data_IF_409799919046
#
_entry.id   IF_409799919046
#
_cell.length_a   1.000
_cell.length_b   1.000
_cell.length_c   1.000
_cell.angle_alpha   90.00
_cell.angle_beta   90.00
_cell.angle_gamma   90.00
#
_symmetry.space_group_name_H-M   'P 1'
#
loop_
_entity.id
_entity.type
_entity.pdbx_description
1 polymer ?
#
# COMPACT_ATOMS: atom_id res chain seq x y z
N UNK A 1 24.77 23.52 -34.80
CA UNK A 1 24.16 24.78 -33.49
C UNK A 1 24.14 23.38 -32.34
N UNK A 2 24.76 23.51 -31.28
CA UNK A 2 24.36 22.81 -30.37
C UNK A 2 23.75 23.31 -29.34
N UNK A 3 22.46 22.74 -29.48
CA UNK A 3 21.53 23.60 -28.29
C UNK A 3 22.14 23.92 -27.08
N UNK A 4 22.17 25.13 -26.50
CA UNK A 4 22.87 25.37 -25.07
C UNK A 4 21.84 25.05 -23.71
N UNK A 5 20.51 25.05 -24.41
CA UNK A 5 19.18 24.45 -22.93
C UNK A 5 19.52 23.70 -22.69
N UNK A 6 19.26 23.05 -21.24
CA UNK A 6 19.29 21.86 -20.49
C UNK A 6 17.57 21.90 -20.72
N UNK A 7 16.86 20.73 -21.08
CA UNK A 7 15.37 20.68 -20.98
C UNK A 7 14.94 20.53 -19.74
N UNK A 8 13.78 21.38 -19.21
CA UNK A 8 13.42 21.78 -18.37
C UNK A 8 12.19 20.33 -18.12
N UNK A 9 12.54 19.59 -17.24
CA UNK A 9 11.70 18.53 -16.33
C UNK A 9 9.93 18.62 -16.38
N UNK A 10 9.09 18.81 -17.26
CA UNK A 10 7.91 19.45 -16.95
C UNK A 10 7.44 18.46 -15.99
N UNK A 11 8.07 16.97 -15.75
CA UNK A 11 7.09 16.07 -15.14
C UNK A 11 6.43 16.49 -13.58
N UNK A 12 7.20 17.70 -12.90
CA UNK A 12 6.88 17.75 -11.95
C UNK A 12 5.53 18.86 -11.62
N UNK A 13 5.43 19.46 -12.67
CA UNK A 13 4.41 20.52 -12.16
C UNK A 13 2.43 19.91 -12.39
N UNK A 14 2.40 18.88 -13.51
CA UNK A 14 1.53 18.40 -13.31
C UNK A 14 1.18 17.81 -12.11
N UNK A 15 1.91 17.18 -11.56
CA UNK A 15 1.97 16.23 -10.38
C UNK A 15 1.83 17.04 -8.93
N UNK A 16 2.69 18.44 -9.24
CA UNK A 16 2.16 18.92 -7.93
C UNK A 16 0.86 19.36 -7.81
N UNK A 17 0.09 20.41 -9.24
CA UNK A 17 -0.54 20.75 -9.39
C UNK A 17 -1.91 19.84 -8.65
N UNK A 18 -1.94 18.51 -8.80
CA UNK A 18 -2.48 17.58 -8.97
C UNK A 18 -2.79 17.12 -7.70
N UNK A 19 -1.44 16.89 -6.66
CA UNK A 19 -1.32 16.65 -5.51
C UNK A 19 -2.35 17.50 -4.58
N UNK A 20 -1.42 18.71 -4.85
CA UNK A 20 -2.54 19.95 -4.29
C UNK A 20 -4.17 20.20 -4.36
N UNK A 21 -4.74 19.99 -5.67
CA UNK A 21 -6.12 19.87 -5.65
C UNK A 21 -6.96 18.98 -4.80
N UNK A 22 -6.11 17.27 -4.92
CA UNK A 22 -6.54 16.46 -4.21
C UNK A 22 -6.63 16.60 -2.59
N UNK A 23 -5.46 17.37 -1.83
CA UNK A 23 -5.50 17.70 -0.82
C UNK A 23 -5.84 18.65 -0.03
N UNK A 24 -6.30 19.31 -1.44
CA UNK A 24 -7.39 20.87 -0.85
C UNK A 24 -8.66 19.80 -0.56
N UNK A 25 -9.25 19.00 -1.48
CA UNK A 25 -10.25 18.48 -1.11
C UNK A 25 -10.39 17.25 -0.27
N UNK A 26 -9.77 16.92 0.29
CA UNK A 26 -9.49 15.69 1.65
C UNK A 26 -9.66 16.29 2.13
N UNK A 27 -8.69 17.73 2.99
CA UNK A 27 -9.03 19.01 4.16
C UNK A 27 -10.05 19.44 3.68
N UNK A 28 -11.18 19.44 2.87
CA UNK A 28 -12.61 19.90 3.18
C UNK A 28 -12.38 21.11 2.40
N UNK A 29 -11.05 21.90 2.29
CA UNK A 29 -11.15 23.40 1.64
C UNK A 29 -12.04 23.56 0.49
N UNK A 30 -11.95 22.20 -0.49
CA UNK A 30 -13.43 22.08 -1.54
C UNK A 30 -13.94 21.13 -0.87
N UNK A 31 -15.29 21.30 -0.55
CA UNK A 31 -16.58 20.00 -0.37
C UNK A 31 -17.00 19.34 -1.39
N UNK A 32 -17.08 18.28 -1.09
CA UNK A 32 -17.85 17.48 -1.69
C UNK A 32 -19.01 18.04 -2.53
N UNK A 33 -18.85 18.05 -4.06
CA UNK A 33 -20.57 18.92 -5.04
C UNK A 33 -20.22 20.68 -5.19
N UNK A 34 -18.62 20.82 -4.59
CA UNK A 34 -18.78 22.40 -4.77
C UNK A 34 -17.92 21.84 -6.02
N UNK A 35 -18.15 23.54 -6.41
CA UNK A 35 -17.67 23.79 -7.92
C UNK A 35 -16.26 24.77 -7.93
N UNK A 36 -15.18 24.21 -8.26
CA UNK A 36 -13.89 24.22 -8.68
C UNK A 36 -14.05 25.68 -9.44
N UNK A 37 -12.90 26.71 -8.97
CA UNK A 37 -12.66 27.89 -10.02
C UNK A 37 -12.68 27.03 -11.42
N UNK A 38 -12.82 27.99 -12.16
CA UNK A 38 -12.28 27.73 -13.65
C UNK A 38 -10.95 27.71 -14.18
N UNK A 39 -10.79 26.88 -15.31
CA UNK A 39 -9.33 27.04 -15.62
C UNK A 39 -8.44 28.04 -16.12
N UNK A 40 -8.58 29.21 -16.13
CA UNK A 40 -8.05 30.40 -16.21
C UNK A 40 -7.79 31.04 -14.85
N UNK A 41 -9.25 30.60 -13.41
CA UNK A 41 -9.10 31.03 -11.98
C UNK A 41 -7.22 30.55 -11.64
N UNK A 42 -7.94 28.98 -11.68
CA UNK A 42 -6.66 27.63 -11.43
C UNK A 42 -5.65 28.36 -12.35
N UNK A 43 -5.48 28.38 -13.24
CA UNK A 43 -4.20 28.71 -14.14
C UNK A 43 -3.69 30.02 -13.39
N UNK A 44 -3.97 31.02 -12.70
CA UNK A 44 -3.38 31.81 -12.41
C UNK A 44 -3.24 32.05 -10.94
N UNK A 45 -4.05 31.14 -10.04
CA UNK A 45 -3.76 30.27 -8.57
C UNK A 45 -2.35 29.77 -8.60
N UNK A 46 -2.37 28.54 -9.12
CA UNK A 46 -0.48 27.95 -9.19
C UNK A 46 0.07 28.38 -10.43
N UNK A 47 -0.23 29.28 -10.92
CA UNK A 47 1.20 29.62 -12.20
C UNK A 47 1.69 29.28 -12.73
N UNK A 48 0.73 28.52 -13.62
CA UNK A 48 0.72 27.28 -14.98
C UNK A 48 -0.02 28.03 -15.70
N UNK A 49 0.38 27.16 -16.45
CA UNK A 49 -0.48 26.98 -17.76
C UNK A 49 -2.14 27.07 -18.38
N UNK A 50 -2.87 26.77 -19.00
CA UNK A 50 -4.38 26.57 -19.01
C UNK A 50 -4.04 25.38 -19.36
N UNK A 51 -3.28 25.02 -20.27
CA UNK A 51 -3.05 23.64 -21.05
C UNK A 51 -3.06 22.81 -19.51
N UNK A 52 -1.70 23.15 -18.73
CA UNK A 52 -1.07 22.36 -17.88
C UNK A 52 -2.64 21.84 -16.76
N UNK A 53 -3.24 23.25 -16.34
CA UNK A 53 -4.57 22.60 -15.78
C UNK A 53 -5.54 21.76 -16.16
N UNK A 54 -6.18 21.93 -17.92
CA UNK A 54 -6.72 21.24 -18.26
C UNK A 54 -6.28 19.29 -18.81
N UNK A 55 -4.53 19.73 -18.26
CA UNK A 55 -4.76 18.32 -18.54
C UNK A 55 -4.77 17.34 -17.33
N UNK A 56 -4.08 18.55 -15.84
CA UNK A 56 -4.28 18.15 -14.35
C UNK A 56 -5.93 17.89 -14.15
N UNK A 57 -7.01 18.46 -14.70
CA UNK A 57 -8.22 18.27 -14.31
C UNK A 57 -9.13 17.36 -15.26
N UNK A 58 -8.33 16.51 -16.25
CA UNK A 58 -8.38 15.64 -17.26
C UNK A 58 -8.25 14.54 -16.55
N UNK A 59 -7.13 14.38 -15.77
CA UNK A 59 -6.48 13.62 -15.15
C UNK A 59 -7.25 13.15 -13.94
N UNK A 60 -7.60 14.35 -13.03
CA UNK A 60 -8.54 14.39 -11.80
C UNK A 60 -9.85 13.84 -12.45
N UNK A 61 -10.56 13.63 -13.36
CA UNK A 61 -11.60 13.51 -13.79
C UNK A 61 -11.54 11.69 -13.72
N UNK A 62 -10.28 11.60 -15.01
CA UNK A 62 -10.21 9.84 -14.59
C UNK A 62 -9.86 9.45 -13.25
N UNK A 63 -9.53 9.78 -12.47
CA UNK A 63 -9.31 9.35 -11.16
C UNK A 63 -10.47 9.18 -10.21
N UNK A 64 -11.40 10.37 -10.51
CA UNK A 64 -12.73 10.30 -9.87
C UNK A 64 -12.62 11.34 -9.00
N UNK A 65 -11.56 11.67 -8.53
CA UNK A 65 -11.37 13.50 -7.83
C UNK A 65 -12.39 14.55 -8.29
N UNK A 66 -12.46 14.21 -9.36
CA UNK A 66 -13.55 15.72 -9.74
C UNK A 66 -14.55 15.24 -10.82
N UNK A 67 -15.76 16.16 -10.83
CA UNK A 67 -16.30 15.57 -12.14
C UNK A 67 -16.50 16.68 -12.99
N UNK A 68 -16.01 16.32 -14.52
CA UNK A 68 -16.45 17.99 -15.21
C UNK A 68 -18.18 17.44 -16.05
N UNK A 69 -18.75 18.59 -16.15
CA UNK A 69 -19.81 18.59 -16.81
C UNK A 69 -20.04 19.83 -17.62
N UNK A 70 -20.00 19.52 -19.04
CA UNK A 70 -20.06 20.22 -20.17
C UNK A 70 -21.13 21.65 -19.83
N UNK A 71 -20.22 22.60 -20.08
CA UNK A 71 -20.76 23.86 -20.25
C UNK A 71 -21.10 24.35 -18.71
N UNK A 72 -21.23 23.30 -17.75
CA UNK A 72 -21.13 24.06 -16.28
C UNK A 72 -19.84 24.31 -15.83
N UNK A 73 -19.30 23.44 -15.43
CA UNK A 73 -17.95 23.21 -14.55
C UNK A 73 -17.54 22.10 -14.34
N UNK A 74 -16.17 22.00 -13.79
CA UNK A 74 -15.80 20.96 -12.91
C UNK A 74 -16.37 21.29 -10.98
N UNK A 75 -16.67 20.03 -10.85
CA UNK A 75 -17.22 19.58 -9.51
C UNK A 75 -16.24 19.00 -8.57
N UNK A 76 -15.68 18.93 -7.46
CA UNK A 76 -15.32 17.49 -6.78
C UNK A 76 -16.42 16.80 -6.43
N UNK A 77 -16.03 15.64 -6.21
CA UNK A 77 -16.89 14.42 -6.49
C UNK A 77 -16.38 13.91 -4.81
N UNK A 78 -17.49 13.53 -3.95
CA UNK A 78 -17.11 12.76 -2.89
C UNK A 78 -15.95 11.61 -3.13
N UNK A 79 -15.14 11.71 -2.99
CA UNK A 79 -14.14 11.23 -2.54
C UNK A 79 -13.90 10.66 -1.47
N UNK A 80 -14.88 9.19 -1.31
CA UNK A 80 -15.20 8.85 0.11
C UNK A 80 -13.65 8.64 0.37
N UNK A 81 -13.33 9.18 1.79
CA UNK A 81 -12.03 9.15 2.64
C UNK A 81 -11.18 7.42 2.45
N UNK A 82 -12.03 6.78 1.95
CA UNK A 82 -10.81 5.56 0.89
C UNK A 82 -12.28 5.04 -0.31
N UNK A 83 -12.05 5.77 -1.26
CA UNK A 83 -12.24 5.43 -2.71
C UNK A 83 -11.49 4.14 -2.94
N UNK A 84 -11.96 2.91 -2.69
CA UNK A 84 -11.23 1.88 -3.30
C UNK A 84 -10.23 2.19 -4.73
N UNK A 85 -9.02 2.21 -4.31
CA UNK A 85 -7.90 1.82 -5.60
C UNK A 85 -8.55 0.63 -6.43
N UNK A 86 -9.04 0.71 -7.64
CA UNK A 86 -9.36 -0.33 -8.58
C UNK A 86 -8.72 -1.74 -8.24
N UNK A 87 -7.47 -1.68 -7.46
CA UNK A 87 -6.75 -2.86 -7.08
C UNK A 87 -7.67 -2.97 -5.55
N UNK A 88 -8.11 -1.97 -5.10
CA UNK A 88 -8.95 -2.58 -4.38
C UNK A 88 -10.19 -3.35 -4.50
N UNK A 89 -11.12 -2.73 -5.08
CA UNK A 89 -12.04 -3.48 -5.56
C UNK A 89 -12.25 -4.74 -6.27
N UNK A 90 -10.56 -4.90 -6.83
CA UNK A 90 -10.51 -6.53 -7.38
C UNK A 90 -10.34 -7.29 -6.22
N UNK A 91 -9.72 -6.92 -5.11
CA UNK A 91 -9.55 -7.21 -3.95
C UNK A 91 -10.62 -7.69 -2.76
N UNK A 92 -11.23 -6.86 -2.70
CA UNK A 92 -12.73 -7.28 -2.62
C UNK A 92 -13.58 -8.69 -2.92
N UNK A 93 -13.72 -8.73 -4.06
CA UNK A 93 -14.10 -9.49 -5.07
C UNK A 93 -13.17 -11.16 -5.21
N UNK A 94 -11.80 -10.65 -4.60
CA UNK A 94 -10.93 -11.96 -4.64
C UNK A 94 -10.82 -12.83 -3.78
N UNK A 95 -10.67 -14.46 -4.80
CA UNK A 95 -10.33 -15.59 -3.26
C UNK A 95 -9.06 -15.01 -2.54
N UNK A 96 -9.41 -15.25 -1.04
CA UNK A 96 -8.59 -15.72 -0.52
C UNK A 96 -7.00 -16.27 -0.29
N UNK A 97 -7.07 -17.23 -1.45
CA UNK A 97 -6.25 -17.79 -1.82
C UNK A 97 -5.16 -17.32 -2.64
N UNK A 98 -5.89 -16.40 -3.87
CA UNK A 98 -4.95 -15.61 -4.31
C UNK A 98 -4.55 -14.33 -3.53
N UNK A 99 -5.12 -14.13 -2.67
CA UNK A 99 -4.47 -12.71 -1.83
C UNK A 99 -3.08 -13.69 -0.81
N UNK A 100 -3.12 -14.83 -0.64
CA UNK A 100 -2.32 -15.15 -0.04
C UNK A 100 -1.34 -15.68 -0.79
N UNK A 101 -1.29 -16.21 -2.03
CA UNK A 101 -0.23 -15.94 -2.85
C UNK A 101 0.35 -14.55 -3.38
N UNK A 102 -0.29 -13.71 -3.19
CA UNK A 102 0.51 -12.32 -3.38
C UNK A 102 1.06 -12.00 -2.58
N UNK A 103 0.59 -12.10 -1.22
CA UNK A 103 1.74 -12.12 0.51
C UNK A 103 2.85 -12.80 0.08
N UNK A 104 2.14 -13.98 0.11
CA UNK A 104 3.67 -14.73 -0.11
C UNK A 104 4.62 -14.43 -1.25
N UNK A 105 4.54 -13.87 -2.48
CA UNK A 105 5.07 -13.34 -3.69
C UNK A 105 6.27 -11.76 -2.83
N UNK A 106 4.79 -11.17 -2.39
CA UNK A 106 5.53 -9.57 -1.73
C UNK A 106 6.19 -9.56 -0.70
N UNK A 107 5.49 -10.12 0.28
CA UNK A 107 6.51 -10.35 1.83
C UNK A 107 7.12 -11.08 1.87
N UNK A 108 7.64 -12.34 0.93
CA UNK A 108 8.43 -13.28 1.15
C UNK A 108 9.59 -12.35 0.13
N UNK A 109 9.60 -11.75 -0.76
CA UNK A 109 10.74 -11.08 -1.32
C UNK A 109 10.76 -9.57 -0.45
N UNK A 110 9.81 -8.99 0.25
CA UNK A 110 10.15 -8.20 1.51
C UNK A 110 11.56 -8.57 2.27
N UNK A 111 11.16 -9.75 3.24
CA UNK A 111 11.83 -10.61 4.08
C UNK A 111 13.45 -11.15 3.34
N UNK A 112 13.90 -11.22 1.80
CA UNK A 112 14.81 -11.48 1.05
C UNK A 112 15.45 -10.16 1.33
N UNK A 113 14.52 -9.15 1.02
CA UNK A 113 15.72 -7.83 0.24
C UNK A 113 16.23 -7.44 2.06
N UNK A 114 15.41 -7.26 3.18
CA UNK A 114 15.47 -7.44 4.62
C UNK A 114 16.74 -7.59 4.99
N UNK A 115 17.02 -9.08 4.84
CA UNK A 115 18.03 -9.40 4.92
C UNK A 115 19.40 -8.73 4.40
N UNK A 116 19.31 -8.67 3.04
CA UNK A 116 20.42 -8.17 2.54
C UNK A 116 20.58 -6.77 2.71
N UNK A 117 19.77 -5.81 3.54
CA UNK A 117 19.69 -4.33 3.34
C UNK A 117 19.50 -3.69 4.76
N UNK A 118 19.17 -4.42 5.30
CA UNK A 118 19.12 -3.78 7.06
C UNK A 118 20.14 -3.31 7.89
N UNK A 119 20.17 -2.80 8.47
CA UNK A 119 21.77 -2.73 9.58
C UNK A 119 21.28 -3.48 10.49
N UNK A 120 22.14 -3.90 11.39
CA UNK A 120 21.77 -4.45 13.14
C UNK A 120 21.03 -3.64 13.65
N UNK A 121 20.80 -2.55 13.75
CA UNK A 121 20.07 -1.18 14.19
C UNK A 121 18.71 -1.99 14.20
N UNK A 122 18.30 -1.66 12.68
CA UNK A 122 16.99 -1.98 12.22
C UNK A 122 16.53 -3.24 12.51
N UNK A 123 17.21 -4.20 12.59
CA UNK A 123 16.99 -5.29 12.85
C UNK A 123 16.80 -5.43 14.84
N UNK A 124 17.53 -4.74 15.72
CA UNK A 124 16.78 -4.84 17.08
C UNK A 124 15.79 -3.93 17.09
N UNK A 125 15.17 -3.67 16.34
CA UNK A 125 13.92 -2.52 16.00
C UNK A 125 12.65 -3.42 15.73
N UNK A 126 13.02 -3.87 14.76
CA UNK A 126 12.00 -5.51 14.34
C UNK A 126 11.66 -6.02 15.42
N UNK A 127 12.79 -6.63 16.40
CA UNK A 127 12.99 -7.50 17.48
C UNK A 127 12.51 -7.44 18.20
N UNK A 128 12.45 -5.66 18.92
CA UNK A 128 12.01 -5.03 19.97
C UNK A 128 9.97 -4.84 19.83
N UNK A 129 9.69 -5.05 18.65
CA UNK A 129 8.33 -4.93 18.27
C UNK A 129 7.84 -6.61 18.96
N UNK A 130 8.35 -7.64 18.67
CA UNK A 130 8.22 -8.92 19.13
C UNK A 130 7.96 -8.94 20.72
N UNK A 131 9.03 -8.28 21.57
CA UNK A 131 9.05 -8.12 22.61
C UNK A 131 8.14 -7.36 23.52
N UNK A 132 7.45 -6.24 22.80
CA UNK A 132 6.58 -5.40 23.33
C UNK A 132 5.47 -5.79 24.21
N UNK A 133 5.24 -5.41 25.52
CA UNK A 133 4.18 -5.85 26.53
C UNK A 133 3.35 -4.94 26.05
N UNK A 134 1.71 -5.35 26.40
CA UNK A 134 0.12 -3.85 26.46
C UNK A 134 -0.06 -3.83 25.14
N UNK A 135 0.72 -4.27 24.31
CA UNK A 135 0.01 -4.10 22.42
C UNK A 135 -0.71 -5.45 21.85
N UNK A 136 -2.00 -5.19 21.64
CA UNK A 136 -2.98 -6.53 21.10
C UNK A 136 -1.92 -7.15 20.09
N UNK A 137 -2.10 -8.53 19.91
CA UNK A 137 -1.16 -9.09 18.79
C UNK A 137 -1.37 -8.93 17.69
N UNK A 138 -3.17 -8.30 16.96
CA UNK A 138 -3.16 -7.44 16.00
C UNK A 138 -2.13 -6.41 15.67
N UNK A 139 -1.78 -5.69 16.43
CA UNK A 139 -0.97 -4.55 15.69
C UNK A 139 0.39 -4.94 15.82
N UNK A 140 1.01 -5.81 17.16
CA UNK A 140 2.16 -6.89 17.08
C UNK A 140 2.53 -7.42 15.57
N UNK A 141 1.68 -8.23 15.16
CA UNK A 141 1.15 -8.74 13.62
C UNK A 141 1.24 -7.47 12.95
N UNK A 142 0.24 -6.43 12.54
CA UNK A 142 0.56 -5.76 11.27
C UNK A 142 2.38 -4.67 11.68
N UNK A 143 2.34 -4.44 12.77
CA UNK A 143 4.28 -3.99 13.23
C UNK A 143 5.12 -4.62 12.37
N UNK A 144 5.02 -5.84 12.93
CA UNK A 144 5.88 -6.74 12.22
C UNK A 144 6.21 -6.85 10.98
N UNK A 145 5.00 -7.00 10.33
CA UNK A 145 4.85 -7.12 8.87
C UNK A 145 5.39 -5.81 7.68
N UNK A 146 4.83 -4.60 9.07
CA UNK A 146 5.16 -3.64 8.02
C UNK A 146 7.11 -3.06 8.67
N UNK A 147 7.33 -3.72 9.68
CA UNK A 147 8.58 -3.74 9.83
C UNK A 147 9.38 -4.37 8.41
N UNK A 148 8.96 -5.25 8.77
CA UNK A 148 9.91 -6.26 7.61
C UNK A 148 9.71 -5.53 6.37
N UNK A 149 8.84 -5.09 6.20
CA UNK A 149 8.91 -4.44 4.61
C UNK A 149 9.20 -2.70 4.55
N UNK A 150 9.35 -2.27 5.50
CA UNK A 150 10.24 -1.28 5.41
C UNK A 150 11.64 -1.71 5.54
N UNK A 151 12.06 -2.79 5.73
CA UNK A 151 13.15 -3.01 5.87
C UNK A 151 14.23 -3.63 4.21
N UNK A 152 12.96 -3.83 3.24
CA UNK A 152 13.41 -4.41 2.56
C UNK A 152 14.05 -2.75 1.10
N UNK A 153 13.47 -1.85 1.84
CA UNK A 153 14.10 -0.28 1.34
C UNK A 153 13.79 0.05 -0.01
N UNK A 154 12.70 -0.57 -0.49
CA UNK A 154 12.04 -0.93 -1.79
C UNK A 154 10.72 0.33 -1.76
N UNK A 155 10.58 1.44 -2.06
CA UNK A 155 9.39 2.14 -1.58
C UNK A 155 8.08 1.49 -2.51
N UNK A 156 8.96 1.05 -3.94
CA UNK A 156 7.44 0.58 -4.74
C UNK A 156 6.37 -0.42 -3.80
N UNK A 157 7.40 -1.51 -2.92
CA UNK A 157 6.86 -2.24 -2.43
C UNK A 157 6.33 -2.40 -1.17
N UNK A 158 7.15 -1.08 -0.74
CA UNK A 158 6.17 -0.61 0.64
C UNK A 158 4.88 0.59 0.41
N UNK A 159 4.89 0.83 -0.92
CA UNK A 159 3.76 1.32 -1.22
C UNK A 159 2.42 0.23 -1.48
N UNK A 160 3.22 -0.17 -2.57
CA UNK A 160 1.85 -1.55 -2.84
C UNK A 160 1.93 -2.88 -1.20
N UNK A 161 2.23 -2.54 -0.55
CA UNK A 161 2.02 -3.85 0.92
C UNK A 161 0.83 -2.70 1.23
N UNK A 162 1.89 -1.35 1.48
CA UNK A 162 0.47 -0.01 2.69
C UNK A 162 -1.12 -0.38 2.06
N UNK A 163 -0.98 -0.66 0.39
CA UNK A 163 -2.05 -0.40 -0.26
C UNK A 163 -2.85 -1.47 0.27
N UNK A 164 -2.17 -3.47 -0.15
CA UNK A 164 -2.79 -4.21 -0.04
C UNK A 164 -3.31 -4.69 1.65
N UNK A 165 -2.63 -3.87 2.30
CA UNK A 165 -2.66 -3.94 4.02
C UNK A 165 -4.29 -3.46 4.43
N UNK A 166 -4.36 -2.34 3.64
CA UNK A 166 -5.85 -1.94 4.26
C UNK A 166 -6.94 -2.99 3.81
N UNK A 167 -7.11 -3.49 2.67
CA UNK A 167 -7.64 -4.61 2.26
C UNK A 167 -7.66 -5.70 3.31
N UNK A 168 -6.24 -6.34 3.84
CA UNK A 168 -6.30 -7.26 4.59
C UNK A 168 -7.16 -7.43 6.21
N UNK A 169 -6.96 -6.31 6.07
CA UNK A 169 -7.70 -5.64 7.38
C UNK A 169 -8.84 -5.90 7.67
N UNK A 170 -9.72 -5.76 6.29
CA UNK A 170 -11.18 -6.26 6.44
C UNK A 170 -10.98 -7.35 6.17
N UNK A 171 -10.71 -8.35 5.19
CA UNK A 171 -10.69 -9.63 5.77
C UNK A 171 -10.00 -9.81 6.91
N UNK A 172 -9.67 -9.70 7.62
CA UNK A 172 -8.86 -10.42 8.93
C UNK A 172 -9.56 -10.20 10.18
N UNK A 173 -10.66 -8.77 10.01
CA UNK A 173 -11.76 -8.44 11.11
C UNK A 173 -12.54 -9.67 10.79
N UNK A 174 -12.88 -10.22 9.45
CA UNK A 174 -13.78 -11.41 9.44
C UNK A 174 -13.22 -12.88 9.74
N UNK A 175 -12.31 -13.14 9.97
CA UNK A 175 -11.60 -14.03 10.01
C UNK A 175 -10.20 -14.18 11.47
N UNK A 176 -10.43 -12.99 11.78
CA UNK A 176 -9.21 -13.57 13.52
C UNK A 176 -9.73 -13.82 13.95
N UNK A 177 -9.94 -15.13 14.08
CA UNK A 177 -9.47 -16.37 15.79
C UNK A 177 -7.90 -16.43 15.35
N UNK A 178 -6.88 -15.75 15.85
CA UNK A 178 -5.39 -16.08 15.93
C UNK A 178 -5.33 -16.43 17.02
N UNK A 179 -4.27 -18.17 17.32
CA UNK A 179 -4.16 -18.18 18.25
C UNK A 179 -2.67 -17.53 18.79
N UNK A 180 -2.59 -16.85 19.75
CA UNK A 180 -2.11 -15.59 20.16
C UNK A 180 -0.50 -15.96 20.14
N UNK A 181 0.25 -16.90 20.86
CA UNK A 181 0.78 -17.56 20.90
C UNK A 181 1.62 -18.12 19.82
N UNK A 182 1.11 -18.84 19.25
CA UNK A 182 1.32 -19.57 17.93
C UNK A 182 1.67 -18.40 16.42
N UNK A 183 0.83 -17.30 16.09
CA UNK A 183 1.35 -16.17 15.62
C UNK A 183 2.78 -15.70 16.60
N UNK A 184 2.85 -15.32 17.10
CA UNK A 184 4.31 -14.88 17.85
C UNK A 184 5.67 -15.72 17.21
N UNK A 185 5.39 -16.51 17.84
CA UNK A 185 6.21 -17.61 17.56
C UNK A 185 6.49 -17.88 16.20
N UNK A 186 5.65 -17.88 14.94
CA UNK A 186 5.98 -17.94 13.86
C UNK A 186 6.36 -16.39 13.14
N UNK A 187 6.44 -14.94 13.74
CA UNK A 187 6.78 -14.04 13.41
C UNK A 187 8.52 -14.21 14.31
N UNK A 188 8.94 -15.12 15.57
CA UNK A 188 10.26 -14.89 15.69
C UNK A 188 10.83 -16.11 14.78
N UNK A 189 10.52 -16.85 14.28
CA UNK A 189 10.94 -17.81 13.09
C UNK A 189 11.50 -17.51 11.71
N UNK A 190 10.34 -15.83 11.28
CA UNK A 190 10.74 -14.87 10.59
C UNK A 190 12.33 -14.09 11.00
N UNK A 191 11.54 -13.32 12.06
CA UNK A 191 13.28 -12.84 12.26
C UNK A 191 14.43 -13.05 12.53
N UNK A 192 14.79 -14.97 13.56
CA UNK A 192 15.77 -15.25 13.39
C UNK A 192 16.49 -16.02 11.84
N UNK A 193 15.45 -15.96 10.97
CA UNK A 193 15.71 -16.02 9.75
C UNK A 193 16.31 -15.08 9.14
N UNK A 194 15.76 -13.15 9.44
CA UNK A 194 16.89 -12.63 8.46
C UNK A 194 17.81 -12.30 9.51
N UNK A 195 17.73 -12.26 10.94
CA UNK A 195 19.65 -12.28 11.42
C UNK A 195 20.15 -13.23 11.09
N UNK A 196 19.86 -14.75 10.44
CA UNK A 196 20.59 -15.66 10.34
C UNK A 196 21.59 -14.86 8.52
N UNK A 197 21.56 -13.69 7.96
CA UNK A 197 22.44 -13.11 7.07
C UNK A 197 21.57 -14.18 5.82
N UNK A 198 20.59 -15.25 5.62
CA UNK A 198 20.29 -15.83 4.53
C UNK A 198 18.91 -15.08 3.78
N UNK A 199 19.48 -14.37 2.84
CA UNK A 199 18.25 -14.10 1.96
C UNK A 199 17.03 -15.12 1.63
N UNK A 200 17.36 -16.27 1.10
CA UNK A 200 16.70 -17.44 0.83
C UNK A 200 16.04 -18.40 2.06
N UNK A 201 16.75 -18.17 3.35
CA UNK A 201 16.24 -18.43 4.25
C UNK A 201 14.92 -17.66 4.78
N UNK A 202 14.85 -15.81 5.10
CA UNK A 202 14.13 -15.50 5.39
C UNK A 202 13.06 -15.11 4.09
N UNK A 203 13.23 -15.39 3.06
CA UNK A 203 11.92 -15.47 2.24
C UNK A 203 11.13 -16.86 2.64
N UNK A 204 11.84 -18.57 2.56
CA UNK A 204 11.25 -19.06 2.77
C UNK A 204 10.13 -19.37 4.01
N UNK A 205 10.97 -18.42 5.77
CA UNK A 205 10.58 -18.50 6.43
C UNK A 205 9.10 -18.06 6.86
N UNK A 206 8.95 -16.75 5.82
CA UNK A 206 8.04 -16.03 5.94
C UNK A 206 6.85 -16.77 4.70
N UNK A 207 7.24 -17.58 3.81
CA UNK A 207 6.27 -17.93 3.19
C UNK A 207 5.63 -19.22 4.27
N UNK A 208 6.45 -19.70 5.13
CA UNK A 208 5.71 -20.79 5.90
C UNK A 208 5.05 -20.03 6.72
N UNK A 209 5.14 -18.92 7.25
CA UNK A 209 4.04 -18.16 8.41
C UNK A 209 2.82 -17.86 7.26
N UNK A 210 2.79 -17.72 6.09
CA UNK A 210 1.80 -17.36 5.77
C UNK A 210 1.06 -18.48 5.21
N UNK A 211 1.61 -19.97 4.85
CA UNK A 211 1.02 -20.70 4.91
C UNK A 211 0.82 -21.49 6.30
N UNK A 212 1.35 -20.88 7.24
CA UNK A 212 0.82 -21.58 8.53
C UNK A 212 -0.62 -21.48 8.78
N UNK A 213 -1.15 -20.10 8.43
CA UNK A 213 -3.15 -19.87 8.57
C UNK A 213 -3.54 -20.91 7.90
N UNK A 214 -3.23 -20.74 6.41
CA UNK A 214 -3.77 -21.90 5.59
C UNK A 214 -4.03 -23.26 6.65
N UNK A 215 -2.59 -23.65 6.74
CA UNK A 215 -2.76 -24.64 7.35
C UNK A 215 -3.44 -25.41 8.71
N UNK A 216 -3.51 -24.29 9.69
CA UNK A 216 -4.55 -24.55 10.91
C UNK A 216 -6.04 -24.50 10.20
N UNK A 217 -6.57 -23.79 9.01
CA UNK A 217 -7.74 -23.60 9.00
C UNK A 217 -8.49 -23.77 7.96
N UNK A 218 -8.13 -25.25 7.84
CA UNK A 218 -8.84 -25.57 6.43
C UNK A 218 -10.32 -25.60 5.89
N UNK A 219 -10.98 -25.19 7.15
CA UNK A 219 -12.38 -25.18 7.13
C UNK A 219 -12.83 -23.75 6.47
N UNK A 220 -11.98 -22.52 7.09
CA UNK A 220 -12.01 -21.44 6.13
C UNK A 220 -11.88 -21.06 4.44
N UNK A 221 -10.99 -22.16 4.15
CA UNK A 221 -11.21 -22.29 2.70
C UNK A 221 -11.94 -23.86 1.89
N UNK A 222 -12.98 -23.95 2.12
CA UNK A 222 -13.76 -24.64 1.63
C UNK A 222 -13.82 -24.87 0.41
N UNK A 223 -13.57 -26.29 -0.13
CA UNK A 223 -13.13 -27.02 -1.32
C UNK A 223 -12.03 -26.56 -2.37
N UNK A 224 -10.99 -26.46 -1.65
CA UNK A 224 -9.86 -26.27 -2.35
C UNK A 224 -8.89 -27.05 -1.57
N UNK A 225 -8.03 -27.61 -2.25
CA UNK A 225 -6.45 -28.72 -1.65
C UNK A 225 -5.56 -27.44 -1.18
N UNK A 226 -5.08 -27.66 -0.23
CA UNK A 226 -3.77 -27.18 0.29
C UNK A 226 -2.72 -26.45 -0.86
N UNK A 227 -1.80 -25.48 -0.73
CA UNK A 227 -0.84 -25.24 -1.60
C UNK A 227 0.00 -26.57 -1.27
N UNK A 228 0.10 -27.16 -2.86
CA UNK A 228 1.03 -28.52 -3.20
C UNK A 228 2.33 -28.02 -2.76
N UNK A 229 3.11 -29.20 -2.14
CA UNK A 229 4.70 -29.61 -1.51
C UNK A 229 5.01 -29.11 -3.14
N UNK A 230 5.87 -27.83 -3.25
CA UNK A 230 6.79 -27.48 -4.08
C UNK A 230 8.20 -27.47 -3.27
#
# INVERSE_FOLDING_TARGET
MTNPFKPISRVNLHSEVMQQITAASQSGQWQPGSKLPGEIALAEMFQVSRTCIREVLKALAYSGVVESRSGVGTFVKEIPSEAPSPAVDLLSSTDYTQILEMRKLLEGQAAYWATERATPEEIAELESILKQEGLSLKDIHTRFHNGVTALSKNPILIHMLAEFQEQFKKQRELNFVILPDEDRLEHWKVLEAIKSGSPAKARRAMHQHIDYIWKKRPHLFPGKKGPDKM
#
